data_IF_152705135265
#
_entry.id   IF_152705135265
#
_cell.length_a   1.000
_cell.length_b   1.000
_cell.length_c   1.000
_cell.angle_alpha   90.00
_cell.angle_beta   90.00
_cell.angle_gamma   90.00
#
_symmetry.space_group_name_H-M   'P 1'
#
loop_
_entity.id
_entity.type
_entity.pdbx_description
1 polymer ?
#
# COMPACT_ATOMS: atom_id res chain seq x y z
N UNK A 1 -8.70 -11.70 26.66
CA UNK A 1 -8.90 -12.83 26.68
C UNK A 1 -10.47 -13.67 27.67
N UNK A 2 -10.44 -12.73 28.59
CA UNK A 2 -11.89 -13.29 29.31
C UNK A 2 -12.94 -13.45 28.88
N UNK A 3 -13.06 -12.16 27.84
CA UNK A 3 -14.70 -12.21 27.37
C UNK A 3 -14.58 -12.75 26.32
N UNK A 4 -13.39 -13.37 25.17
CA UNK A 4 -13.46 -14.41 24.50
C UNK A 4 -14.18 -15.63 24.85
N UNK A 5 -13.53 -16.26 25.97
CA UNK A 5 -14.08 -17.59 26.65
C UNK A 5 -15.61 -17.79 26.87
N UNK A 6 -15.91 -16.44 27.28
CA UNK A 6 -17.50 -16.25 27.53
C UNK A 6 -18.62 -16.11 26.62
N UNK A 7 -18.13 -16.00 25.25
CA UNK A 7 -19.28 -16.17 23.96
C UNK A 7 -18.90 -17.77 23.41
N UNK A 8 -18.40 -18.38 23.94
CA UNK A 8 -18.73 -19.53 23.69
C UNK A 8 -19.05 -20.70 23.66
N UNK A 9 -19.88 -20.13 24.83
CA UNK A 9 -21.15 -20.75 26.11
C UNK A 9 -22.45 -21.12 24.74
N UNK A 10 -22.69 -22.69 24.67
CA UNK A 10 -23.66 -23.24 24.29
C UNK A 10 -24.87 -22.24 23.68
N UNK A 11 -25.42 -21.99 23.04
CA UNK A 11 -26.62 -21.42 22.69
C UNK A 11 -27.84 -22.56 22.50
N UNK A 12 -28.67 -22.80 24.00
CA UNK A 12 -29.45 -23.47 23.40
C UNK A 12 -30.82 -23.51 22.69
N UNK A 13 -31.57 -24.43 21.89
CA UNK A 13 -32.50 -23.99 21.02
C UNK A 13 -33.32 -23.87 21.88
N UNK A 14 -34.85 -23.44 20.61
CA UNK A 14 -36.28 -22.86 21.25
C UNK A 14 -36.87 -24.24 22.44
N UNK A 15 -35.92 -25.31 22.07
CA UNK A 15 -36.78 -26.65 22.62
C UNK A 15 -35.87 -27.10 24.18
N UNK A 16 -34.39 -26.44 24.66
CA UNK A 16 -33.78 -26.80 25.46
C UNK A 16 -32.35 -27.71 25.01
N UNK A 17 -32.28 -28.07 24.30
CA UNK A 17 -31.27 -29.08 23.55
C UNK A 17 -29.58 -28.30 22.96
N UNK A 18 -29.35 -28.82 23.95
CA UNK A 18 -27.75 -28.31 23.29
C UNK A 18 -27.06 -28.47 22.17
N UNK A 19 -27.07 -27.52 21.02
CA UNK A 19 -26.95 -28.04 19.60
C UNK A 19 -25.35 -28.14 19.74
N UNK A 20 -24.69 -29.53 20.22
CA UNK A 20 -23.29 -29.55 19.79
C UNK A 20 -22.80 -29.02 18.30
N UNK A 21 -22.05 -27.70 18.59
CA UNK A 21 -20.94 -27.52 17.20
C UNK A 21 -20.62 -28.97 16.27
N UNK A 22 -20.63 -29.51 15.71
CA UNK A 22 -20.06 -30.40 14.93
C UNK A 22 -18.90 -30.31 14.13
N UNK A 23 -17.76 -29.75 15.43
CA UNK A 23 -16.27 -29.76 14.74
C UNK A 23 -16.02 -31.18 14.62
N UNK A 24 -15.79 -31.52 12.89
CA UNK A 24 -15.07 -33.10 12.71
C UNK A 24 -13.79 -32.94 12.53
N UNK A 25 -13.07 -34.28 13.15
CA UNK A 25 -11.96 -34.36 13.59
C UNK A 25 -10.51 -33.86 11.81
N UNK A 26 -9.59 -33.79 12.07
CA UNK A 26 -8.16 -33.48 10.90
C UNK A 26 -8.19 -35.10 11.12
N UNK A 27 -7.91 -35.63 12.06
CA UNK A 27 -7.19 -37.02 12.03
C UNK A 27 -7.58 -37.55 10.61
N UNK A 28 -6.19 -37.86 10.48
CA UNK A 28 -6.04 -39.26 8.88
C UNK A 28 -6.03 -38.00 7.58
N UNK A 29 -6.31 -36.95 7.96
CA UNK A 29 -6.01 -35.78 7.11
C UNK A 29 -5.00 -34.70 6.83
N UNK A 30 -4.58 -34.76 5.18
CA UNK A 30 -3.05 -33.96 5.44
C UNK A 30 -3.80 -32.41 4.04
N UNK A 31 -3.75 -31.56 3.97
CA UNK A 31 -3.71 -30.98 2.87
C UNK A 31 -2.62 -31.15 2.19
N UNK A 32 -3.01 -31.68 0.92
CA UNK A 32 -1.65 -31.49 -0.50
C UNK A 32 -1.96 -30.04 -1.23
N UNK A 33 -2.57 -29.51 -1.09
CA UNK A 33 -2.21 -28.44 -2.27
C UNK A 33 -3.52 -27.06 -1.35
N UNK A 34 -2.72 -25.57 -1.57
CA UNK A 34 -3.63 -24.46 -0.92
C UNK A 34 -4.74 -24.73 -2.60
N UNK A 35 -5.24 -23.26 -2.75
CA UNK A 35 -6.35 -23.04 -3.36
C UNK A 35 -5.80 -23.02 -4.90
N UNK A 36 -4.94 -22.13 -4.88
CA UNK A 36 -4.32 -21.45 -5.92
C UNK A 36 -3.75 -22.24 -6.79
N UNK A 37 -2.56 -23.45 -5.81
CA UNK A 37 -1.85 -24.40 -6.03
C UNK A 37 -2.18 -25.55 -6.75
N UNK A 38 -3.61 -25.50 -7.19
CA UNK A 38 -4.04 -26.52 -7.77
C UNK A 38 -4.42 -25.65 -9.15
N UNK A 39 -4.19 -26.67 -10.23
CA UNK A 39 -3.95 -26.32 -11.74
C UNK A 39 -4.22 -27.23 -12.96
N UNK A 40 -4.70 -26.78 -13.56
CA UNK A 40 -4.88 -27.79 -15.18
C UNK A 40 -3.70 -28.59 -15.17
N UNK A 41 -2.48 -29.09 -14.42
CA UNK A 41 -1.54 -29.75 -14.50
C UNK A 41 -2.05 -31.04 -13.66
N UNK A 42 -2.60 -30.54 -12.71
CA UNK A 42 -3.43 -31.64 -11.49
C UNK A 42 -4.72 -32.26 -11.99
N UNK A 43 -5.60 -31.88 -13.17
CA UNK A 43 -6.56 -32.47 -13.79
C UNK A 43 -5.82 -34.00 -14.11
N UNK A 44 -7.05 -34.66 -13.25
CA UNK A 44 -7.27 -36.41 -12.94
C UNK A 44 -6.76 -36.89 -11.34
N UNK A 45 -5.67 -35.85 -10.49
CA UNK A 45 -5.32 -36.23 -9.43
C UNK A 45 -6.45 -35.92 -8.39
N UNK A 46 -6.60 -36.92 -7.01
CA UNK A 46 -7.32 -36.58 -6.25
C UNK A 46 -6.21 -35.71 -5.28
N UNK A 47 -7.15 -34.62 -4.57
CA UNK A 47 -6.80 -33.58 -3.89
C UNK A 47 -6.97 -33.07 -2.62
N UNK A 48 -6.70 -33.07 -1.64
CA UNK A 48 -6.88 -32.39 -0.09
C UNK A 48 -6.47 -31.00 -0.09
N UNK A 49 -7.83 -30.76 -0.21
CA UNK A 49 -7.76 -28.82 0.23
C UNK A 49 -8.59 -28.58 1.11
N UNK A 50 -8.06 -27.90 2.29
CA UNK A 50 -8.70 -27.03 3.20
C UNK A 50 -9.00 -25.43 3.34
N UNK A 51 -9.98 -24.83 3.56
CA UNK A 51 -10.35 -23.54 3.59
C UNK A 51 -11.29 -23.15 3.99
N UNK A 52 -11.91 -21.64 4.01
CA UNK A 52 -12.91 -20.68 4.35
C UNK A 52 -14.03 -20.80 3.13
N UNK A 53 -15.18 -21.25 3.41
CA UNK A 53 -16.31 -21.07 2.35
C UNK A 53 -16.70 -19.84 2.41
N UNK A 54 -16.11 -19.24 1.29
CA UNK A 54 -16.56 -18.22 0.86
C UNK A 54 -18.11 -17.77 0.31
N UNK A 55 -18.83 -18.37 -0.90
CA UNK A 55 -20.06 -18.44 -1.08
C UNK A 55 -20.24 -19.78 -1.27
N UNK A 56 -21.39 -20.45 -0.87
CA UNK A 56 -21.85 -21.51 -1.82
C UNK A 56 -23.64 -21.60 -2.75
N UNK A 57 -23.64 -21.99 -3.48
CA UNK A 57 -24.69 -21.95 -4.79
C UNK A 57 -25.70 -23.59 -4.90
N UNK A 58 -26.50 -23.63 -4.53
CA UNK A 58 -27.45 -25.11 -4.76
C UNK A 58 -28.13 -24.81 -5.83
N UNK A 59 -27.89 -25.60 -6.49
CA UNK A 59 -28.65 -25.88 -7.99
C UNK A 59 -29.39 -27.09 -8.27
N UNK A 60 -29.86 -27.76 -7.52
CA UNK A 60 -30.61 -29.24 -6.96
C UNK A 60 -29.40 -30.04 -7.01
N UNK A 61 -29.16 -30.89 -7.85
CA UNK A 61 -28.30 -32.30 -7.68
C UNK A 61 -26.29 -31.81 -7.46
N UNK A 62 -26.45 -30.32 -8.19
CA UNK A 62 -25.23 -29.95 -7.49
C UNK A 62 -25.31 -28.49 -6.83
N UNK A 63 -23.86 -28.63 -6.07
CA UNK A 63 -24.06 -27.58 -4.92
C UNK A 63 -22.36 -27.04 -5.50
N UNK A 64 -22.08 -25.99 -5.63
CA UNK A 64 -21.10 -25.58 -5.75
C UNK A 64 -20.37 -24.28 -4.67
N UNK A 65 -19.12 -24.66 -4.09
CA UNK A 65 -18.41 -23.61 -2.89
C UNK A 65 -17.36 -23.33 -3.27
N UNK A 66 -16.89 -21.95 -3.25
CA UNK A 66 -15.97 -21.01 -3.68
C UNK A 66 -15.01 -21.18 -2.37
N UNK A 67 -14.38 -21.98 -2.28
CA UNK A 67 -13.57 -22.49 -1.07
C UNK A 67 -12.19 -21.30 -1.21
N UNK A 68 -11.95 -20.46 -0.05
CA UNK A 68 -10.92 -19.28 -0.13
C UNK A 68 -10.00 -20.19 1.29
N UNK A 69 -8.78 -19.88 1.04
CA UNK A 69 -7.62 -20.02 1.47
C UNK A 69 -6.79 -18.49 1.28
N UNK A 70 -5.48 -18.22 1.96
CA UNK A 70 -4.47 -17.68 1.72
C UNK A 70 -4.06 -17.59 0.56
N UNK A 71 -4.16 -17.92 -0.79
CA UNK A 71 -3.59 -18.23 -1.36
C UNK A 71 -4.90 -17.67 -2.90
N UNK A 72 -5.67 -17.40 -2.58
CA UNK A 72 -7.08 -17.28 -3.10
C UNK A 72 -8.25 -18.02 -3.15
N UNK A 73 -9.04 -18.36 -4.35
CA UNK A 73 -10.29 -19.37 -4.72
C UNK A 73 -10.15 -20.10 -5.35
N UNK A 74 -10.91 -21.10 -5.10
CA UNK A 74 -11.06 -22.80 -5.68
C UNK A 74 -12.39 -22.67 -6.11
N UNK A 75 -12.61 -23.18 -7.01
CA UNK A 75 -14.18 -23.95 -7.19
C UNK A 75 -14.33 -25.31 -6.74
N UNK A 76 -15.17 -25.79 -5.66
CA UNK A 76 -15.53 -26.76 -5.30
C UNK A 76 -17.17 -27.45 -5.78
N UNK A 77 -16.97 -28.79 -6.42
CA UNK A 77 -18.20 -29.14 -6.76
C UNK A 77 -18.57 -30.60 -6.07
N UNK A 78 -19.63 -30.32 -5.58
CA UNK A 78 -20.47 -31.75 -4.66
C UNK A 78 -21.65 -31.91 -5.90
N UNK A 79 -21.43 -33.34 -6.40
CA UNK A 79 -22.45 -33.92 -7.32
C UNK A 79 -23.16 -34.95 -6.19
N UNK A 80 -24.34 -35.34 -6.42
CA UNK A 80 -25.17 -36.19 -5.23
C UNK A 80 -24.87 -37.51 -5.85
N UNK A 81 -24.45 -37.76 -7.48
CA UNK A 81 -23.91 -38.62 -7.96
C UNK A 81 -22.17 -39.31 -7.73
N UNK A 82 -21.49 -37.85 -7.46
CA UNK A 82 -19.92 -38.47 -6.54
C UNK A 82 -20.00 -38.83 -4.84
N UNK A 83 -20.59 -37.83 -4.26
CA UNK A 83 -20.58 -38.01 -3.11
C UNK A 83 -22.07 -38.82 -2.43
N UNK A 84 -21.29 -39.57 -1.24
CA UNK A 84 -22.43 -40.29 -0.66
C UNK A 84 -23.13 -39.29 0.06
N UNK A 85 -24.66 -39.77 -0.55
CA UNK A 85 -26.26 -39.36 -0.10
C UNK A 85 -25.91 -37.74 1.62
N UNK A 86 -24.92 -38.99 2.53
CA UNK A 86 -24.73 -38.21 3.74
C UNK A 86 -23.76 -36.65 3.73
N UNK A 87 -22.95 -36.73 2.77
CA UNK A 87 -22.20 -35.76 2.23
C UNK A 87 -22.36 -34.79 1.36
N UNK A 88 -23.49 -35.10 0.51
CA UNK A 88 -23.78 -33.99 -0.44
C UNK A 88 -25.15 -33.26 0.59
N UNK A 89 -26.01 -34.28 1.19
CA UNK A 89 -26.74 -33.30 2.59
C UNK A 89 -25.68 -32.41 3.27
N UNK A 90 -24.76 -32.63 4.04
CA UNK A 90 -23.82 -31.95 4.52
C UNK A 90 -23.21 -30.54 3.80
N UNK A 91 -23.11 -31.11 3.01
CA UNK A 91 -22.58 -29.74 1.49
C UNK A 91 -24.05 -28.61 1.57
N UNK A 92 -25.00 -29.20 1.65
CA UNK A 92 -25.89 -28.60 1.55
C UNK A 92 -26.56 -27.34 2.91
N UNK A 93 -25.52 -27.93 3.91
CA UNK A 93 -25.68 -26.87 5.16
C UNK A 93 -24.31 -26.16 5.15
N UNK A 94 -23.49 -26.24 4.39
CA UNK A 94 -22.28 -25.03 4.76
C UNK A 94 -23.03 -23.62 4.76
N UNK A 95 -22.04 -22.58 5.33
CA UNK A 95 -22.28 -21.23 5.65
C UNK A 95 -21.03 -20.42 5.27
N UNK A 96 -21.24 -19.59 5.10
CA UNK A 96 -19.80 -18.43 4.79
C UNK A 96 -19.00 -18.64 5.77
N UNK A 97 -17.78 -18.49 5.96
CA UNK A 97 -16.49 -18.95 6.87
C UNK A 97 -17.24 -19.67 7.67
N UNK A 98 -17.53 -21.11 7.24
CA UNK A 98 -17.15 -22.36 7.81
C UNK A 98 -16.25 -22.76 7.14
N UNK A 99 -15.26 -23.13 8.14
CA UNK A 99 -13.79 -23.86 7.76
C UNK A 99 -14.38 -25.76 7.27
N UNK A 100 -13.84 -26.19 6.15
CA UNK A 100 -13.75 -27.16 5.67
C UNK A 100 -12.24 -27.49 5.15
N UNK A 101 -12.24 -29.12 5.04
CA UNK A 101 -11.44 -30.09 3.99
C UNK A 101 -12.49 -31.00 3.90
N UNK A 102 -12.18 -30.65 1.91
CA UNK A 102 -12.70 -31.84 0.83
C UNK A 102 -11.29 -32.38 0.47
N UNK A 103 -11.86 -33.92 0.55
CA UNK A 103 -11.25 -34.44 -1.01
C UNK A 103 -11.90 -34.90 -1.35
N UNK A 104 -11.26 -34.36 -3.12
CA UNK A 104 -11.72 -34.36 -4.41
C UNK A 104 -10.91 -34.65 -5.48
N UNK A 105 -11.40 -34.86 -6.82
CA UNK A 105 -11.06 -34.87 -8.47
C UNK A 105 -10.72 -33.83 -8.61
N UNK A 106 -9.44 -33.11 -9.37
CA UNK A 106 -9.25 -32.28 -10.04
C UNK A 106 -9.90 -32.24 -11.31
N UNK A 107 -11.07 -31.38 -11.85
CA UNK A 107 -11.31 -31.96 -12.86
C UNK A 107 -11.13 -30.46 -13.76
N UNK A 108 -11.56 -30.55 -15.40
CA UNK A 108 -11.59 -29.11 -16.11
C UNK A 108 -13.02 -28.46 -15.90
N UNK A 109 -13.34 -27.44 -15.68
CA UNK A 109 -14.43 -26.91 -15.18
C UNK A 109 -15.86 -26.93 -16.50
N UNK A 110 -16.82 -27.85 -15.94
CA UNK A 110 -18.11 -27.86 -16.64
C UNK A 110 -18.68 -26.71 -17.28
N UNK A 111 -18.02 -25.44 -17.55
CA UNK A 111 -18.44 -24.45 -17.59
C UNK A 111 -17.74 -23.22 -18.43
N UNK A 112 -18.39 -21.99 -18.87
CA UNK A 112 -17.14 -21.02 -19.19
C UNK A 112 -15.68 -20.86 -18.35
N UNK A 113 -14.84 -20.89 -18.72
CA UNK A 113 -13.76 -20.52 -17.93
C UNK A 113 -13.88 -19.13 -16.91
N UNK A 114 -13.73 -18.82 -15.59
CA UNK A 114 -14.04 -17.82 -14.91
C UNK A 114 -12.57 -17.23 -15.24
N UNK A 115 -12.10 -15.89 -15.97
CA UNK A 115 -11.46 -15.05 -16.62
C UNK A 115 -10.46 -13.92 -14.92
N UNK A 116 -11.47 -14.22 -13.61
CA UNK A 116 -11.89 -13.36 -12.36
C UNK A 116 -10.89 -14.13 -11.19
N UNK A 117 -10.54 -15.55 -12.16
CA UNK A 117 -10.20 -16.64 -10.67
C UNK A 117 -8.93 -17.06 -11.47
N UNK A 118 -7.64 -17.30 -10.70
CA UNK A 118 -6.57 -17.79 -11.15
C UNK A 118 -6.98 -19.43 -11.70
N UNK A 119 -7.89 -19.88 -10.69
CA UNK A 119 -8.27 -21.43 -10.69
C UNK A 119 -9.30 -21.37 -11.24
N UNK A 120 -9.43 -20.75 -12.42
CA UNK A 120 -10.79 -20.62 -13.19
C UNK A 120 -11.23 -21.71 -14.79
N UNK A 121 -10.23 -22.12 -14.74
CA UNK A 121 -10.63 -23.30 -15.67
C UNK A 121 -10.62 -24.26 -15.36
N UNK A 122 -10.20 -25.09 -13.75
CA UNK A 122 -10.49 -26.21 -13.68
C UNK A 122 -11.45 -25.62 -11.86
N UNK A 123 -12.13 -26.69 -11.44
CA UNK A 123 -12.79 -27.45 -10.39
C UNK A 123 -12.21 -28.34 -9.56
N UNK A 124 -12.51 -28.46 -8.86
CA UNK A 124 -12.54 -30.15 -7.56
C UNK A 124 -14.05 -30.74 -7.39
N UNK A 125 -14.05 -31.73 -8.01
CA UNK A 125 -15.29 -32.38 -7.83
C UNK A 125 -15.08 -33.40 -6.74
N UNK A 126 -15.95 -33.16 -5.55
CA UNK A 126 -15.60 -33.49 -4.05
C UNK A 126 -15.80 -34.78 -3.85
N UNK A 127 -15.17 -35.53 -3.40
CA UNK A 127 -15.15 -37.14 -3.13
C UNK A 127 -15.65 -37.41 -1.63
N UNK A 128 -15.37 -36.33 -0.36
CA UNK A 128 -15.28 -36.26 0.73
C UNK A 128 -15.74 -34.96 1.22
N UNK A 129 -16.34 -34.86 2.32
CA UNK A 129 -16.70 -33.23 2.93
C UNK A 129 -16.30 -33.57 4.37
N UNK A 130 -15.57 -32.47 5.30
CA UNK A 130 -15.50 -32.59 6.89
C UNK A 130 -15.74 -31.13 7.15
N UNK A 131 -16.62 -30.84 7.89
CA UNK A 131 -16.76 -29.63 8.54
C UNK A 131 -15.45 -29.25 9.71
N UNK A 132 -14.57 -28.79 9.55
CA UNK A 132 -13.95 -28.44 10.76
C UNK A 132 -14.05 -27.33 11.67
N UNK A 133 -15.37 -26.68 11.13
CA UNK A 133 -15.58 -25.79 12.06
C UNK A 133 -16.69 -24.70 11.57
N UNK A 134 -17.92 -24.95 12.37
CA UNK A 134 -19.08 -23.97 12.36
C UNK A 134 -18.30 -22.15 12.45
N UNK A 135 -19.26 -21.62 11.67
CA UNK A 135 -18.94 -19.92 12.14
C UNK A 135 -20.48 -19.41 12.00
N UNK A 136 -20.63 -18.48 13.06
CA UNK A 136 -22.10 -17.41 13.17
C UNK A 136 -21.40 -16.61 11.60
N UNK A 137 -22.65 -16.23 11.32
CA UNK A 137 -23.01 -15.01 9.87
C UNK A 137 -21.97 -13.75 10.75
N UNK A 138 -20.71 -13.50 9.41
CA UNK A 138 -19.58 -12.73 9.74
C UNK A 138 -20.25 -11.24 9.59
N UNK A 139 -20.27 -10.40 10.39
CA UNK A 139 -20.82 -8.90 10.62
C UNK A 139 -20.71 -8.09 9.35
N UNK A 140 -19.66 -8.67 8.66
CA UNK A 140 -19.33 -7.38 7.24
C UNK A 140 -18.68 -8.87 6.26
N UNK A 141 -19.47 -9.32 4.81
CA UNK A 141 -18.54 -9.73 3.92
C UNK A 141 -16.89 -9.68 3.63
N UNK A 142 -16.22 -11.06 3.61
CA UNK A 142 -14.84 -10.88 3.12
C UNK A 142 -14.74 -10.76 1.94
N UNK A 143 -15.01 -9.45 1.37
CA UNK A 143 -14.51 -8.97 -0.04
C UNK A 143 -13.55 -8.23 -0.27
N UNK A 144 -13.19 -8.04 -1.64
CA UNK A 144 -12.82 -6.45 -1.52
C UNK A 144 -13.01 -5.04 -1.79
N UNK A 145 -12.84 -4.21 -1.49
CA UNK A 145 -13.52 -2.64 -1.57
C UNK A 145 -14.91 -2.61 -1.36
N UNK A 146 -15.34 -3.41 0.03
CA UNK A 146 -16.57 -3.25 0.98
C UNK A 146 -16.45 -1.76 1.34
N UNK A 147 -17.78 -1.25 2.02
CA UNK A 147 -18.61 -0.09 2.05
C UNK A 147 -18.37 0.09 3.70
N UNK A 148 -17.96 -1.10 4.31
CA UNK A 148 -18.32 -1.32 5.69
C UNK A 148 -17.06 -0.24 6.52
N UNK A 149 -17.91 0.45 7.41
CA UNK A 149 -17.22 1.22 8.24
C UNK A 149 -15.99 0.71 8.88
N UNK A 150 -14.83 1.56 9.10
CA UNK A 150 -13.54 1.22 9.47
C UNK A 150 -13.84 0.99 11.18
N UNK A 151 -14.42 1.14 12.33
CA UNK A 151 -14.51 1.09 13.68
C UNK A 151 -15.05 -0.50 13.52
N UNK A 152 -16.32 -0.57 12.75
CA UNK A 152 -16.69 -2.31 12.63
C UNK A 152 -15.37 -3.58 12.29
N UNK A 153 -14.75 -2.41 11.21
CA UNK A 153 -13.57 -3.52 10.73
C UNK A 153 -12.29 -3.93 12.42
N UNK A 154 -12.33 -2.85 12.71
CA UNK A 154 -11.01 -3.06 13.66
C UNK A 154 -11.34 -3.88 14.81
N UNK A 155 -13.15 -3.63 15.12
CA UNK A 155 -13.60 -4.57 16.10
C UNK A 155 -13.28 -5.83 15.90
N UNK A 156 -13.99 -6.06 14.71
CA UNK A 156 -13.68 -7.80 13.96
C UNK A 156 -12.14 -7.80 13.09
N UNK A 157 -11.09 -7.15 13.51
CA UNK A 157 -9.99 -7.03 13.08
C UNK A 157 -9.34 -8.77 12.05
N UNK A 158 -9.69 -9.90 12.91
CA UNK A 158 -9.76 -11.42 12.54
C UNK A 158 -10.27 -11.60 11.22
N UNK A 159 -11.23 -11.01 11.09
CA UNK A 159 -11.68 -11.30 9.70
C UNK A 159 -11.89 -10.21 8.43
N UNK A 160 -11.34 -8.74 9.10
CA UNK A 160 -10.64 -7.86 8.37
C UNK A 160 -9.41 -8.53 7.70
N UNK A 161 -8.67 -8.96 8.89
CA UNK A 161 -7.39 -9.59 8.04
C UNK A 161 -7.51 -10.88 7.03
N UNK A 162 -8.85 -11.45 6.68
CA UNK A 162 -8.82 -12.33 5.59
C UNK A 162 -9.38 -11.58 4.25
N UNK A 163 -9.78 -10.32 4.25
CA UNK A 163 -10.11 -9.63 2.95
C UNK A 163 -8.36 -9.78 2.44
N UNK A 164 -8.92 -9.93 0.87
CA UNK A 164 -8.05 -9.98 0.08
C UNK A 164 -6.71 -8.58 -0.14
N UNK A 165 -7.54 -7.48 -0.11
CA UNK A 165 -6.90 -6.20 0.15
C UNK A 165 -6.05 -6.07 1.08
N UNK A 166 -6.74 -6.56 2.63
CA UNK A 166 -5.74 -6.16 3.77
C UNK A 166 -4.91 -7.34 4.03
N UNK A 167 -5.07 -8.39 3.16
CA UNK A 167 -4.08 -9.67 3.38
C UNK A 167 -3.13 -9.39 2.77
N UNK A 168 -2.94 -8.93 1.46
CA UNK A 168 -2.03 -8.81 0.25
C UNK A 168 -1.00 -7.52 1.24
N UNK A 169 -1.21 -6.68 1.38
CA UNK A 169 -0.90 -5.63 2.23
C UNK A 169 0.20 -6.63 3.21
N UNK A 170 0.08 -7.12 3.73
CA UNK A 170 0.50 -8.11 5.02
C UNK A 170 1.46 -8.89 4.00
N UNK A 171 1.41 -9.92 2.91
CA UNK A 171 2.15 -10.61 2.31
C UNK A 171 3.68 -9.29 1.90
N UNK A 172 2.69 -8.51 1.30
CA UNK A 172 3.67 -7.41 0.49
C UNK A 172 4.78 -7.08 1.57
N UNK A 173 4.35 -6.59 2.96
CA UNK A 173 5.14 -6.81 3.91
C UNK A 173 6.47 -7.72 4.11
N UNK A 174 5.79 -8.86 4.87
CA UNK A 174 6.53 -10.00 4.53
C UNK A 174 7.42 -10.61 3.34
N UNK A 175 7.36 -10.69 2.02
CA UNK A 175 8.07 -10.73 0.80
C UNK A 175 9.15 -8.97 0.91
N UNK A 176 9.07 -8.13 1.18
CA UNK A 176 9.51 -6.88 1.16
C UNK A 176 11.11 -7.24 2.58
N UNK A 177 10.26 -7.89 3.08
CA UNK A 177 11.50 -8.21 4.35
C UNK A 177 12.34 -9.04 4.55
N UNK A 178 11.61 -9.99 3.61
CA UNK A 178 12.68 -11.55 3.32
C UNK A 178 13.93 -11.11 2.29
N UNK A 179 13.13 -10.50 1.35
CA UNK A 179 13.77 -9.75 -0.27
C UNK A 179 14.69 -8.76 0.51
N UNK A 180 14.95 -7.99 1.18
CA UNK A 180 15.69 -6.95 1.80
C UNK A 180 16.96 -8.07 2.67
N UNK A 181 16.61 -8.75 3.72
CA UNK A 181 17.06 -9.69 4.19
C UNK A 181 18.26 -10.64 2.89
N UNK A 182 17.63 -11.15 2.03
CA UNK A 182 18.30 -11.50 0.73
C UNK A 182 19.52 -10.77 0.74
N UNK A 183 19.29 -9.74 -0.06
CA UNK A 183 19.90 -8.56 -0.57
C UNK A 183 20.59 -8.05 0.25
N UNK A 184 20.72 -7.89 0.82
CA UNK A 184 22.03 -6.87 1.54
C UNK A 184 22.69 -8.00 3.00
N UNK A 185 22.15 -9.42 2.48
CA UNK A 185 23.28 -10.78 2.96
C UNK A 185 24.23 -10.99 2.27
N UNK A 186 23.66 -10.68 0.49
CA UNK A 186 24.68 -11.41 -0.47
C UNK A 186 25.71 -10.23 -0.54
N UNK A 187 25.49 -8.18 0.01
CA UNK A 187 26.04 -7.36 -0.09
C UNK A 187 26.85 -7.38 1.06
N UNK A 188 27.27 -8.24 1.81
CA UNK A 188 27.98 -8.52 3.13
C UNK A 188 27.66 -8.00 4.16
N UNK A 189 26.15 -7.27 4.46
CA UNK A 189 25.34 -7.05 5.59
C UNK A 189 25.38 -8.44 6.82
N UNK A 190 25.53 -7.81 7.82
CA UNK A 190 25.08 -8.58 9.13
C UNK A 190 23.91 -8.32 9.63
N UNK A 191 22.71 -8.57 9.91
CA UNK A 191 21.67 -8.82 10.67
C UNK A 191 21.70 -8.43 12.17
N UNK A 192 21.95 -7.54 12.46
CA UNK A 192 22.10 -7.76 14.25
C UNK A 192 20.63 -6.94 14.90
N UNK A 193 19.77 -8.05 16.00
CA UNK A 193 19.36 -7.54 16.37
C UNK A 193 19.73 -6.52 17.55
N UNK A 194 19.12 -5.61 18.43
CA UNK A 194 19.62 -4.73 19.06
C UNK A 194 18.54 -4.84 20.27
N UNK A 195 19.12 -4.20 21.58
CA UNK A 195 18.16 -3.65 22.61
C UNK A 195 16.68 -3.13 22.72
N UNK A 196 15.59 -3.35 23.00
CA UNK A 196 14.55 -2.72 23.00
C UNK A 196 13.94 -1.77 24.01
N UNK A 197 14.31 -1.75 24.91
CA UNK A 197 15.00 -1.61 26.68
C UNK A 197 15.86 -0.89 26.22
N UNK A 198 16.09 0.49 26.30
CA UNK A 198 16.95 1.34 26.48
C UNK A 198 17.07 2.46 27.55
N UNK A 199 17.95 3.00 27.61
CA UNK A 199 18.22 4.46 28.18
C UNK A 199 17.54 5.21 27.42
N UNK A 200 17.23 6.61 27.47
CA UNK A 200 16.85 7.55 27.18
C UNK A 200 17.98 8.29 26.22
N UNK A 201 17.62 8.39 25.22
CA UNK A 201 18.75 9.29 24.45
C UNK A 201 17.84 10.25 23.42
N UNK A 202 18.93 11.57 23.40
CA UNK A 202 18.49 12.54 22.27
C UNK A 202 18.52 12.55 21.11
N UNK A 203 17.64 11.76 20.46
CA UNK A 203 17.52 11.91 18.94
C UNK A 203 16.15 12.36 18.39
N UNK A 204 15.92 13.63 18.67
CA UNK A 204 15.10 14.63 18.10
C UNK A 204 13.31 14.38 18.61
N UNK A 205 12.77 13.20 18.60
CA UNK A 205 11.45 12.80 19.44
C UNK A 205 11.26 12.81 20.96
N UNK A 206 10.23 12.35 21.50
CA UNK A 206 9.86 12.34 22.68
C UNK A 206 10.35 10.51 22.54
N UNK A 207 10.81 10.17 23.63
CA UNK A 207 10.88 8.93 24.05
C UNK A 207 9.19 8.07 24.71
N UNK A 208 9.20 6.91 24.66
CA UNK A 208 8.13 6.35 25.01
C UNK A 208 9.06 5.69 26.01
N UNK A 209 8.73 5.78 27.92
CA UNK A 209 8.98 5.87 28.81
C UNK A 209 8.46 3.95 29.20
N UNK A 210 9.38 3.31 29.91
CA UNK A 210 8.98 1.84 30.29
C UNK A 210 9.11 2.10 31.78
N UNK A 211 8.38 2.03 33.51
CA UNK A 211 9.15 2.14 34.69
C UNK A 211 9.38 0.93 34.45
N UNK A 212 10.58 0.99 35.34
CA UNK A 212 11.46 -0.08 35.62
C UNK A 212 10.61 -0.66 37.15
N UNK A 213 10.21 -1.79 37.04
CA UNK A 213 9.37 -2.40 38.55
C UNK A 213 10.92 -2.87 39.58
N UNK A 214 12.08 -3.23 39.29
CA UNK A 214 13.05 -3.25 40.06
C UNK A 214 13.92 -2.70 40.63
N UNK A 215 13.66 -0.91 39.98
CA UNK A 215 14.24 0.09 40.53
C UNK A 215 13.27 1.14 40.53
N UNK A 216 12.54 1.60 41.76
CA UNK A 216 11.51 2.34 41.38
C UNK A 216 12.25 4.06 41.29
N UNK A 217 11.25 4.68 40.75
CA UNK A 217 11.76 5.84 40.44
C UNK A 217 12.21 5.86 38.89
N UNK A 218 13.30 5.12 38.47
CA UNK A 218 13.50 4.51 37.10
C UNK A 218 12.80 3.97 35.93
N UNK A 219 13.62 4.15 34.49
CA UNK A 219 12.50 4.13 33.46
C UNK A 219 13.18 3.63 32.28
N UNK A 220 13.52 3.10 31.71
CA UNK A 220 13.61 2.53 30.51
C UNK A 220 13.20 3.08 29.55
N UNK A 221 13.65 3.62 28.33
CA UNK A 221 13.21 4.08 27.00
C UNK A 221 13.04 3.15 26.08
N UNK A 222 11.59 3.35 25.08
CA UNK A 222 11.68 2.50 24.17
C UNK A 222 12.45 3.23 22.87
N UNK A 223 13.45 2.76 22.13
CA UNK A 223 14.56 3.64 21.15
C UNK A 223 13.60 4.11 19.68
N UNK A 224 13.78 5.23 19.76
CA UNK A 224 13.19 5.72 18.67
C UNK A 224 14.21 5.74 17.52
N UNK A 225 15.49 4.56 17.34
CA UNK A 225 16.28 4.14 16.38
C UNK A 225 16.92 2.89 17.00
N UNK A 226 18.21 2.61 16.36
CA UNK A 226 19.12 1.59 16.81
C UNK A 226 19.87 2.23 16.93
N UNK A 227 20.31 3.81 16.84
CA UNK A 227 21.10 4.65 16.16
C UNK A 227 22.59 4.27 17.26
N UNK A 228 22.46 4.87 18.69
CA UNK A 228 23.30 3.87 19.74
C UNK A 228 24.13 2.91 19.17
N UNK A 229 23.65 1.89 18.72
CA UNK A 229 24.01 0.50 18.92
C UNK A 229 24.83 0.38 17.57
N UNK A 230 23.99 0.96 16.55
CA UNK A 230 24.99 0.80 15.42
C UNK A 230 26.28 1.38 14.72
N UNK A 231 26.40 2.60 16.14
CA UNK A 231 27.43 3.27 15.91
C UNK A 231 28.14 2.25 16.50
N UNK A 232 28.00 1.47 17.32
CA UNK A 232 28.87 0.99 18.48
C UNK A 232 29.71 -0.11 17.82
N UNK A 233 28.63 -0.85 16.86
CA UNK A 233 28.70 -1.84 16.05
C UNK A 233 29.68 -1.77 14.72
N UNK A 234 29.89 -0.62 14.49
CA UNK A 234 30.79 0.64 13.77
C UNK A 234 32.00 0.42 14.28
N UNK A 235 32.17 1.01 15.74
CA UNK A 235 33.35 0.80 16.13
C UNK A 235 33.81 -0.16 16.66
N UNK A 236 33.22 -1.25 16.87
CA UNK A 236 33.84 -2.94 17.09
C UNK A 236 34.23 -3.73 15.72
N UNK A 237 34.15 -3.23 14.46
CA UNK A 237 34.64 -3.57 13.72
C UNK A 237 33.32 -4.58 12.34
N UNK A 238 32.17 -4.18 12.90
CA UNK A 238 31.19 -4.76 12.10
C UNK A 238 31.33 -4.73 10.54
N UNK A 239 31.40 -3.83 9.96
CA UNK A 239 31.86 -2.91 9.02
C UNK A 239 30.52 -2.47 8.05
N UNK A 240 29.11 -3.61 8.31
CA UNK A 240 28.12 -3.55 7.81
C UNK A 240 27.36 -4.11 8.05
N UNK A 241 26.70 -3.40 9.06
CA UNK A 241 25.20 -3.65 10.11
C UNK A 241 23.79 -3.07 9.44
N UNK A 242 22.94 -4.18 9.37
CA UNK A 242 21.46 -4.13 8.83
C UNK A 242 20.48 -4.63 9.98
N UNK A 243 19.41 -4.19 10.30
CA UNK A 243 18.30 -4.46 10.93
C UNK A 243 16.80 -4.39 10.82
N UNK A 244 15.87 -5.03 10.40
CA UNK A 244 14.69 -4.41 10.64
C UNK A 244 13.88 -3.77 11.64
N UNK A 245 14.31 -3.08 11.83
CA UNK A 245 14.19 -2.40 13.60
C UNK A 245 12.69 -1.52 13.69
N UNK A 246 12.32 -2.30 15.06
CA UNK A 246 11.44 -1.76 15.30
C UNK A 246 11.57 -0.26 16.22
N UNK A 247 10.81 1.19 15.49
CA UNK A 247 11.09 2.58 16.49
C UNK A 247 9.82 2.61 16.87
N UNK A 248 10.31 3.58 17.74
CA UNK A 248 9.36 4.23 18.77
C UNK A 248 9.18 5.50 19.10
N UNK A 249 8.20 6.48 18.28
CA UNK A 249 8.55 8.22 18.43
C UNK A 249 6.77 8.74 19.01
N UNK A 250 7.28 9.41 20.59
CA UNK A 250 5.95 10.06 20.73
C UNK A 250 5.63 11.52 20.66
N UNK A 251 5.24 11.10 19.20
CA UNK A 251 5.07 12.35 18.72
C UNK A 251 3.62 12.70 18.01
N UNK A 252 3.05 13.63 17.56
CA UNK A 252 1.79 13.82 16.89
C UNK A 252 1.45 12.97 15.18
N UNK A 253 0.46 12.02 15.16
CA UNK A 253 0.04 11.67 14.49
C UNK A 253 -0.26 12.47 12.96
N UNK A 254 0.41 11.79 12.05
CA UNK A 254 0.25 12.48 11.10
C UNK A 254 -0.14 11.00 9.73
N UNK A 255 -0.74 11.67 8.52
CA UNK A 255 -1.03 10.75 7.57
C UNK A 255 -0.35 9.10 7.58
N UNK A 256 1.08 9.96 7.28
CA UNK A 256 1.92 8.80 7.11
C UNK A 256 2.94 8.34 8.45
N UNK A 257 2.37 8.76 10.08
CA UNK A 257 3.77 8.64 10.92
C UNK A 257 2.82 8.23 12.03
N UNK A 258 3.70 6.93 12.22
CA UNK A 258 2.47 6.57 13.25
C UNK A 258 3.97 6.16 14.45
N UNK A 259 3.42 6.38 15.92
CA UNK A 259 3.67 6.11 17.02
C UNK A 259 4.92 5.07 17.37
N UNK A 260 4.75 4.13 16.26
CA UNK A 260 5.56 2.69 16.09
C UNK A 260 5.43 2.14 14.90
N UNK A 261 6.80 2.19 14.21
CA UNK A 261 7.08 1.91 12.88
C UNK A 261 8.36 1.04 12.58
N UNK A 262 8.12 0.84 11.51
CA UNK A 262 9.45 -0.44 10.94
C UNK A 262 10.52 0.56 10.01
N UNK A 263 11.94 0.46 10.34
CA UNK A 263 12.71 1.03 9.65
C UNK A 263 13.64 -0.28 9.26
N UNK A 264 14.60 -0.43 7.69
CA UNK A 264 15.13 -0.82 7.21
C UNK A 264 16.49 -0.49 7.60
N UNK A 265 17.11 -0.78 8.71
CA UNK A 265 18.31 0.10 8.87
C UNK A 265 19.40 -0.37 8.55
N UNK A 266 20.25 0.79 8.30
CA UNK A 266 21.77 -0.28 7.98
C UNK A 266 22.92 1.34 8.57
N UNK A 267 24.00 0.46 8.49
CA UNK A 267 25.53 1.46 8.98
C UNK A 267 26.46 0.60 8.23
N UNK A 268 27.31 1.41 7.57
CA UNK A 268 28.60 0.70 7.23
C UNK A 268 29.34 1.49 7.06
N UNK A 269 31.25 0.92 7.82
CA UNK A 269 32.24 1.65 7.54
C UNK A 269 33.31 2.00 6.77
N UNK A 270 33.77 2.57 6.47
CA UNK A 270 34.98 2.85 5.35
C UNK A 270 34.21 3.32 4.41
N UNK A 271 33.27 3.83 4.05
CA UNK A 271 32.60 4.09 2.97
C UNK A 271 32.17 6.08 2.77
N UNK A 272 31.75 6.48 1.66
CA UNK A 272 31.26 7.86 1.49
C UNK A 272 29.95 7.91 1.09
N UNK A 273 29.60 8.83 0.46
CA UNK A 273 27.89 9.26 0.63
C UNK A 273 27.71 8.12 -0.76
N UNK A 274 28.68 8.26 -2.01
CA UNK A 274 27.88 7.70 -3.02
C UNK A 274 28.31 6.15 -2.92
N UNK A 275 28.79 5.56 -2.14
CA UNK A 275 28.63 4.11 -2.05
C UNK A 275 27.54 4.10 -1.26
N UNK A 276 26.64 4.78 0.26
CA UNK A 276 25.82 4.33 0.53
C UNK A 276 24.44 4.50 -0.37
N UNK A 277 24.59 5.91 -1.33
CA UNK A 277 23.75 5.85 -2.05
C UNK A 277 23.16 4.44 -3.25
N UNK A 278 24.27 4.20 -3.75
CA UNK A 278 24.29 2.69 -4.61
C UNK A 278 23.76 1.72 -3.86
N UNK A 279 24.39 1.31 -2.94
CA UNK A 279 23.77 0.40 -2.51
C UNK A 279 22.03 0.40 -2.14
N UNK A 280 21.65 1.49 -1.74
CA UNK A 280 20.20 1.93 -1.56
C UNK A 280 19.67 1.69 -2.59
N UNK A 281 20.28 2.48 -3.87
CA UNK A 281 19.45 2.30 -5.30
C UNK A 281 19.41 1.46 -5.85
N UNK A 282 20.33 -0.01 -5.84
CA UNK A 282 20.21 -1.55 -5.59
C UNK A 282 19.42 -2.31 -4.93
N UNK A 283 19.13 -1.62 -3.70
CA UNK A 283 18.38 -2.37 -2.58
C UNK A 283 16.89 -2.28 -3.62
N UNK A 284 16.36 -0.33 -3.86
CA UNK A 284 15.17 0.03 -4.32
C UNK A 284 14.68 -1.01 -5.64
N UNK A 285 15.96 -1.08 -6.34
CA UNK A 285 15.46 -1.45 -8.02
C UNK A 285 15.41 -3.01 -7.68
N UNK A 286 15.90 -3.68 -6.93
CA UNK A 286 15.69 -5.15 -6.72
C UNK A 286 13.97 -5.33 -5.86
N UNK A 287 13.78 -4.34 -4.46
CA UNK A 287 12.56 -4.50 -4.63
C UNK A 287 11.49 -4.21 -5.36
N UNK A 288 11.28 -3.14 -5.63
CA UNK A 288 10.24 -3.21 -6.88
C UNK A 288 10.06 -3.91 -8.08
N UNK A 289 11.08 -4.71 -8.60
CA UNK A 289 11.30 -5.88 -9.85
C UNK A 289 10.77 -6.86 -8.94
N UNK A 290 11.19 -7.37 -7.91
CA UNK A 290 10.67 -8.43 -7.32
C UNK A 290 9.38 -8.57 -6.82
N UNK A 291 8.68 -7.21 -6.11
CA UNK A 291 7.69 -7.32 -5.66
C UNK A 291 6.34 -6.85 -6.11
N UNK A 292 6.79 -5.72 -7.26
CA UNK A 292 6.22 -4.97 -8.04
C UNK A 292 6.32 -5.19 -9.68
N UNK A 293 7.42 -6.14 -10.22
CA UNK A 293 7.72 -6.48 -11.85
C UNK A 293 7.65 -5.14 -12.04
N UNK A 294 8.41 -3.90 -11.32
CA UNK A 294 8.37 -2.67 -12.12
C UNK A 294 10.19 -3.02 -12.11
N UNK A 295 10.55 -2.30 -13.24
CA UNK A 295 12.06 -1.89 -13.51
C UNK A 295 12.07 0.12 -12.99
N UNK A 296 13.36 -0.29 -12.20
CA UNK A 296 13.92 1.02 -12.01
C UNK A 296 14.67 1.26 -12.57
N UNK A 297 15.55 2.14 -13.39
CA UNK A 297 16.77 2.89 -13.97
C UNK A 297 17.46 3.57 -12.80
N UNK A 298 18.92 2.86 -12.99
CA UNK A 298 19.46 3.27 -12.45
C UNK A 298 20.95 4.40 -12.84
N UNK A 299 21.77 5.31 -12.33
CA UNK A 299 21.37 6.08 -11.19
C UNK A 299 20.24 6.66 -11.13
N UNK A 300 19.56 6.92 -10.26
CA UNK A 300 18.32 7.62 -9.92
C UNK A 300 18.66 8.75 -9.96
N UNK A 301 18.01 9.67 -11.12
CA UNK A 301 18.14 11.06 -10.76
C UNK A 301 18.55 11.77 -9.52
N UNK A 302 19.66 12.50 -9.19
CA UNK A 302 20.21 13.53 -8.73
C UNK A 302 19.38 14.75 -8.57
N UNK A 303 19.31 15.69 -7.65
CA UNK A 303 18.86 17.17 -8.14
C UNK A 303 19.46 17.54 -6.55
N UNK A 304 19.78 19.00 -6.33
CA UNK A 304 20.36 19.66 -5.50
C UNK A 304 18.88 20.42 -4.69
N UNK A 305 19.01 20.89 -3.52
CA UNK A 305 17.75 21.28 -3.19
C UNK A 305 17.44 22.42 -3.36
N UNK A 306 18.19 23.59 -4.02
CA UNK A 306 17.60 24.47 -4.66
C UNK A 306 17.03 23.97 -6.07
N UNK A 307 17.77 23.58 -6.98
CA UNK A 307 17.10 22.94 -8.07
C UNK A 307 15.34 22.44 -7.44
N UNK A 308 15.33 21.40 -7.31
CA UNK A 308 14.21 20.62 -6.61
C UNK A 308 13.23 22.16 -6.55
N UNK A 309 13.49 23.10 -5.59
CA UNK A 309 13.01 24.58 -4.77
C UNK A 309 12.32 25.20 -6.34
N UNK A 310 13.71 25.22 -7.13
CA UNK A 310 13.30 26.19 -8.52
C UNK A 310 12.43 25.89 -9.53
N UNK A 311 12.62 24.45 -9.39
CA UNK A 311 11.59 23.79 -10.51
C UNK A 311 10.28 23.84 -10.18
N UNK A 312 10.02 23.27 -8.73
CA UNK A 312 8.83 22.46 -8.69
C UNK A 312 8.42 22.44 -6.74
N UNK A 313 9.38 23.99 -6.49
CA UNK A 313 8.46 24.43 -5.43
C UNK A 313 8.93 23.54 -4.38
N UNK A 314 9.12 22.62 -4.06
CA UNK A 314 9.02 21.69 -3.36
C UNK A 314 10.33 20.79 -3.35
N UNK A 315 10.99 20.44 -1.73
CA UNK A 315 12.16 18.98 -1.62
C UNK A 315 11.28 17.89 -2.27
N UNK A 316 10.58 17.15 -2.36
CA UNK A 316 9.92 16.27 -2.64
C UNK A 316 8.96 16.53 -4.31
N UNK A 317 9.92 16.90 -5.00
CA UNK A 317 9.42 16.80 -6.23
C UNK A 317 8.66 15.59 -6.97
N UNK A 318 7.42 15.41 -7.50
CA UNK A 318 6.77 14.25 -8.20
C UNK A 318 7.40 14.91 -9.43
N UNK A 319 8.01 14.23 -10.19
CA UNK A 319 8.64 14.16 -11.54
C UNK A 319 7.79 13.42 -13.16
N UNK A 320 6.34 12.74 -12.27
CA UNK A 320 5.88 12.04 -13.60
C UNK A 320 4.79 13.22 -13.94
N UNK A 321 4.54 13.94 -13.72
CA UNK A 321 3.81 14.72 -14.70
C UNK A 321 4.15 16.12 -14.73
N UNK A 322 5.47 16.16 -14.86
CA UNK A 322 6.12 17.74 -15.80
C UNK A 322 5.52 19.01 -15.00
N UNK A 323 4.95 20.16 -15.84
CA UNK A 323 4.80 21.38 -15.23
C UNK A 323 5.67 22.31 -14.74
N UNK A 324 6.89 22.36 -14.73
CA UNK A 324 7.86 22.54 -14.22
C UNK A 324 8.01 24.39 -14.25
N UNK A 325 8.32 24.85 -12.78
CA UNK A 325 8.47 26.37 -12.49
C UNK A 325 9.23 26.98 -13.48
N UNK A 326 9.01 28.07 -14.61
CA UNK A 326 10.31 28.44 -15.07
C UNK A 326 10.19 30.01 -14.35
N UNK A 327 11.33 30.24 -14.24
CA UNK A 327 12.12 31.55 -13.43
C UNK A 327 11.59 32.58 -15.04
N UNK A 328 10.84 33.30 -15.17
CA UNK A 328 10.75 34.45 -16.03
C UNK A 328 11.26 36.22 -15.71
N UNK A 329 12.05 35.92 -13.96
CA UNK A 329 11.64 37.14 -13.53
C UNK A 329 12.57 38.48 -14.38
N UNK A 330 13.70 37.85 -15.07
CA UNK A 330 14.63 38.62 -15.94
C UNK A 330 13.89 39.30 -17.82
N UNK A 331 12.51 38.86 -17.94
CA UNK A 331 12.09 39.22 -19.00
C UNK A 331 11.12 39.94 -18.69
N UNK A 332 10.61 39.94 -17.59
CA UNK A 332 9.49 41.15 -17.39
C UNK A 332 9.97 42.13 -15.72
N UNK A 333 11.18 42.66 -15.82
CA UNK A 333 11.74 43.07 -14.76
C UNK A 333 11.57 44.79 -14.74
N UNK A 334 11.73 44.94 -16.37
CA UNK A 334 11.22 46.36 -16.84
C UNK A 334 9.72 46.32 -17.45
N UNK A 335 8.82 45.84 -17.24
CA UNK A 335 7.45 45.54 -17.67
C UNK A 335 6.30 46.89 -17.40
N UNK A 336 5.77 47.11 -18.03
CA UNK A 336 4.55 47.97 -17.61
C UNK A 336 3.74 47.57 -16.35
N UNK A 337 3.73 46.21 -16.12
CA UNK A 337 3.15 45.93 -15.02
C UNK A 337 3.18 45.33 -13.44
N UNK A 338 2.59 46.60 -13.15
CA UNK A 338 3.28 46.96 -11.57
C UNK A 338 3.57 45.31 -10.72
N UNK A 339 2.71 44.88 -10.87
CA UNK A 339 2.76 43.32 -9.56
C UNK A 339 3.82 42.69 -9.99
N UNK A 340 4.30 42.72 -10.96
CA UNK A 340 5.83 41.85 -11.27
C UNK A 340 6.94 42.73 -10.82
N UNK A 341 6.88 44.31 -11.35
CA UNK A 341 7.85 45.02 -10.93
C UNK A 341 7.72 44.82 -9.43
N UNK A 342 6.90 45.20 -8.78
CA UNK A 342 6.68 44.98 -7.56
C UNK A 342 7.21 44.33 -6.74
N UNK A 343 7.28 42.85 -7.09
CA UNK A 343 7.98 41.53 -6.66
C UNK A 343 9.16 41.69 -6.66
N UNK A 344 9.81 41.86 -7.85
CA UNK A 344 11.53 42.13 -8.68
C UNK A 344 11.62 42.95 -7.14
N UNK A 345 11.30 44.25 -7.10
CA UNK A 345 11.63 45.35 -6.30
C UNK A 345 11.77 45.00 -4.69
N UNK A 346 11.20 44.02 -4.38
CA UNK A 346 11.29 43.51 -3.03
C UNK A 346 11.71 42.13 -2.80
N UNK A 347 12.35 41.97 -3.81
CA UNK A 347 13.62 40.41 -3.95
C UNK A 347 13.10 39.54 -4.17
N UNK A 348 11.85 39.31 -4.62
CA UNK A 348 11.17 38.14 -5.12
C UNK A 348 11.60 37.75 -6.56
N UNK A 349 10.90 37.03 -7.11
CA UNK A 349 10.89 36.01 -8.83
C UNK A 349 9.32 36.40 -9.11
N UNK A 350 9.32 35.99 -10.64
CA UNK A 350 7.98 36.19 -11.12
C UNK A 350 8.52 34.40 -11.75
N UNK A 351 7.96 33.64 -11.50
CA UNK A 351 7.87 32.03 -12.33
C UNK A 351 6.54 31.89 -12.27
N UNK A 352 6.43 31.13 -13.80
CA UNK A 352 5.59 30.86 -14.23
C UNK A 352 5.55 29.15 -14.60
N UNK A 353 3.98 28.74 -14.77
CA UNK A 353 4.35 27.05 -15.27
C UNK A 353 3.25 26.92 -16.57
N UNK A 354 3.63 25.83 -17.54
CA UNK A 354 2.49 25.80 -18.29
C UNK A 354 1.44 24.59 -18.29
N UNK A 355 0.40 24.83 -18.05
CA UNK A 355 -0.50 23.95 -18.41
C UNK A 355 -1.38 23.62 -19.59
N UNK A 356 -0.57 22.41 -20.21
CA UNK A 356 -0.50 22.53 -21.94
C UNK A 356 -2.03 21.34 -22.21
N UNK A 357 -2.83 22.33 -23.45
CA UNK A 357 -3.82 22.23 -23.80
C UNK A 357 -4.92 22.96 -22.98
N UNK A 358 -4.51 23.59 -21.77
CA UNK A 358 -5.93 24.69 -21.26
C UNK A 358 -6.54 25.59 -21.81
N UNK A 359 -6.12 26.00 -22.83
CA UNK A 359 -5.89 27.49 -23.42
C UNK A 359 -7.47 27.74 -23.29
N UNK A 360 -8.41 26.69 -23.71
CA UNK A 360 -9.70 27.05 -23.65
C UNK A 360 -10.29 26.74 -22.20
N UNK A 361 -9.57 26.75 -20.84
CA UNK A 361 -10.26 26.69 -19.68
C UNK A 361 -11.44 28.09 -19.61
N UNK A 362 -12.32 27.68 -19.00
CA UNK A 362 -13.59 28.79 -18.42
C UNK A 362 -12.81 30.14 -17.51
N UNK A 363 -13.81 31.11 -17.72
CA UNK A 363 -13.10 32.04 -16.85
C UNK A 363 -13.16 31.61 -15.61
N UNK A 364 -14.07 31.10 -15.01
CA UNK A 364 -14.55 31.08 -13.82
C UNK A 364 -13.96 29.57 -13.45
N UNK A 365 -13.08 28.70 -14.16
CA UNK A 365 -12.26 27.83 -13.82
C UNK A 365 -10.41 28.79 -13.39
N UNK A 366 -10.23 29.75 -14.45
CA UNK A 366 -9.30 30.25 -13.85
C UNK A 366 -9.34 30.95 -12.38
N UNK A 367 -10.32 31.56 -12.23
CA UNK A 367 -10.65 32.65 -11.28
C UNK A 367 -10.46 31.79 -9.91
N UNK A 368 -11.34 30.56 -10.12
CA UNK A 368 -11.07 29.75 -8.82
C UNK A 368 -9.81 29.11 -8.21
N UNK A 369 -8.88 28.90 -9.63
CA UNK A 369 -7.13 28.73 -9.66
C UNK A 369 -6.42 30.44 -8.94
N UNK A 370 -7.23 31.25 -9.24
CA UNK A 370 -6.87 32.51 -8.65
C UNK A 370 -7.17 32.89 -6.91
N UNK A 371 -8.35 32.16 -6.71
CA UNK A 371 -8.64 31.83 -5.31
C UNK A 371 -7.67 30.98 -4.68
N UNK A 372 -7.48 29.25 -5.31
CA UNK A 372 -7.16 28.73 -5.03
C UNK A 372 -5.15 28.96 -4.66
N UNK A 373 -4.92 29.43 -5.37
CA UNK A 373 -3.40 30.00 -5.33
C UNK A 373 -3.42 31.32 -4.05
N UNK A 374 -4.52 32.17 -3.61
CA UNK A 374 -4.48 33.40 -2.48
C UNK A 374 -4.38 32.05 -1.12
N UNK A 375 -5.34 31.08 -1.31
CA UNK A 375 -5.48 30.53 -0.12
C UNK A 375 -3.76 29.95 0.16
N UNK A 376 -3.12 29.77 -0.53
CA UNK A 376 -1.37 29.86 -0.13
C UNK A 376 -0.51 30.79 0.08
N UNK A 377 -1.59 32.14 0.59
CA UNK A 377 -0.53 33.30 0.03
C UNK A 377 -0.20 34.03 -0.86
N UNK A 378 -0.31 33.43 -2.30
CA UNK A 378 0.08 34.50 -3.29
C UNK A 378 -1.17 35.67 -3.02
N UNK A 379 -0.42 36.80 -3.42
CA UNK A 379 -1.58 38.17 -4.26
C UNK A 379 -1.97 38.18 -5.14
N UNK A 380 -2.32 36.98 -6.07
CA UNK A 380 -2.60 36.85 -6.72
C UNK A 380 -2.26 35.78 -8.01
N UNK A 381 -3.02 35.56 -9.18
CA UNK A 381 -2.18 34.69 -10.53
C UNK A 381 -2.90 35.11 -11.45
N UNK A 382 -1.50 35.13 -12.37
CA UNK A 382 -1.33 36.05 -13.49
C UNK A 382 -1.59 34.87 -14.56
N UNK A 383 -2.43 35.09 -15.84
CA UNK A 383 -2.48 34.03 -17.12
C UNK A 383 -2.53 34.66 -17.83
N UNK A 384 -1.82 33.72 -19.02
CA UNK A 384 -1.79 33.74 -20.36
C UNK A 384 -2.90 32.79 -21.24
N UNK A 385 -4.17 32.84 -21.88
CA UNK A 385 -4.61 31.58 -22.68
C UNK A 385 -4.33 31.97 -24.07
N UNK A 386 -3.03 30.71 -24.89
CA UNK A 386 -3.02 30.83 -26.01
C UNK A 386 -4.27 30.14 -26.64
N UNK A 387 -4.78 30.71 -27.35
CA UNK A 387 -6.09 30.30 -28.41
C UNK A 387 -5.63 28.67 -29.29
N UNK A 388 -6.34 28.47 -29.72
CA UNK A 388 -6.19 27.63 -31.12
C UNK A 388 -5.23 28.22 -32.29
N UNK A 389 -5.74 29.74 -32.96
CA UNK A 389 -5.55 30.39 -33.59
C UNK A 389 -4.45 31.43 -33.19
N UNK A 390 -3.67 30.93 -32.41
CA UNK A 390 -2.46 31.69 -31.97
C UNK A 390 -2.44 32.71 -31.06
N UNK A 391 -4.09 33.42 -30.78
CA UNK A 391 -4.68 34.69 -30.25
C UNK A 391 -4.35 35.01 -28.77
N UNK A 392 -3.97 35.33 -28.11
CA UNK A 392 -3.31 35.77 -26.47
C UNK A 392 -4.91 36.52 -25.66
N UNK A 393 -5.05 35.57 -24.77
CA UNK A 393 -5.96 36.62 -23.51
C UNK A 393 -5.30 36.19 -22.25
N UNK A 394 -5.34 37.59 -22.36
CA UNK A 394 -4.25 37.64 -20.41
C UNK A 394 -4.95 38.79 -19.89
N UNK A 395 -4.83 38.54 -18.23
CA UNK A 395 -5.02 39.50 -17.55
C UNK A 395 -4.33 40.77 -17.39
N UNK A 396 -3.10 40.63 -18.12
CA UNK A 396 -2.08 41.86 -18.14
C UNK A 396 -1.52 42.31 -19.05
N UNK A 397 -2.24 41.48 -20.48
CA UNK A 397 -1.16 41.99 -21.92
C UNK A 397 -1.28 43.40 -22.20
N UNK A 398 -2.66 44.14 -21.31
CA UNK A 398 -2.53 45.89 -21.59
C UNK A 398 -1.64 47.04 -21.04
N UNK A 399 -0.58 46.02 -20.20
CA UNK A 399 0.94 46.41 -19.48
C UNK A 399 1.92 45.91 -20.23
N UNK A 400 2.05 45.16 -21.64
CA UNK A 400 3.09 44.83 -21.39
C UNK A 400 3.33 44.88 -23.45
N UNK A 401 4.35 44.57 -24.01
CA UNK A 401 4.38 45.02 -24.91
C UNK A 401 4.10 43.84 -25.65
N UNK A 402 3.82 43.85 -27.69
CA UNK A 402 3.88 42.35 -28.00
C UNK A 402 5.21 41.55 -27.78
N UNK A 403 6.19 42.31 -27.73
CA UNK A 403 7.84 41.63 -27.96
C UNK A 403 7.63 40.34 -26.35
N UNK A 404 7.47 41.60 -25.30
CA UNK A 404 7.79 40.86 -23.56
C UNK A 404 6.54 39.59 -23.86
N UNK A 405 5.46 39.95 -24.49
CA UNK A 405 4.63 39.02 -24.69
C UNK A 405 4.79 37.54 -25.08
N UNK A 406 5.39 37.76 -26.07
CA UNK A 406 6.26 36.49 -27.15
C UNK A 406 7.39 35.82 -26.11
N UNK A 407 8.07 36.46 -26.06
CA UNK A 407 9.44 36.46 -24.58
C UNK A 407 8.81 35.12 -23.68
N UNK A 408 7.72 35.91 -22.85
CA UNK A 408 6.96 34.82 -21.99
C UNK A 408 6.48 33.75 -22.74
N UNK A 409 5.70 33.81 -23.69
CA UNK A 409 5.31 32.49 -24.23
C UNK A 409 6.47 31.64 -24.45
N UNK A 410 7.63 32.03 -25.65
CA UNK A 410 8.40 31.13 -25.60
C UNK A 410 8.86 30.78 -24.35
N UNK A 411 9.62 31.38 -23.28
CA UNK A 411 10.14 31.13 -22.34
C UNK A 411 9.31 29.78 -21.52
N UNK A 412 8.05 29.88 -21.70
CA UNK A 412 7.59 29.29 -20.94
C UNK A 412 7.06 27.96 -21.76
N UNK A 413 7.18 27.71 -23.02
CA UNK A 413 7.37 26.68 -24.25
C UNK A 413 6.00 26.83 -24.43
N UNK A 414 5.10 28.10 -24.50
CA UNK A 414 3.96 28.02 -24.65
C UNK A 414 3.36 28.21 -26.16
N UNK A 415 2.47 27.07 -26.81
CA UNK A 415 1.65 26.63 -27.51
C UNK A 415 0.08 26.72 -27.92
N UNK A 416 -0.09 26.84 -29.37
CA UNK A 416 -1.75 26.80 -29.12
C UNK A 416 -2.50 26.29 -28.17
N UNK A 417 -3.47 26.35 -27.84
CA UNK A 417 -4.20 25.83 -26.90
C UNK A 417 -3.66 25.70 -25.60
N UNK A 418 -3.08 26.60 -25.02
CA UNK A 418 -2.03 26.08 -23.64
C UNK A 418 -2.69 27.31 -22.90
N UNK A 419 -2.51 26.92 -21.58
CA UNK A 419 -2.46 27.84 -20.01
C UNK A 419 -1.47 28.41 -19.64
N UNK A 420 -1.02 29.04 -20.24
CA UNK A 420 0.16 29.97 -18.94
C UNK A 420 -0.26 30.54 -17.94
N UNK A 421 0.44 30.24 -16.63
CA UNK A 421 0.02 30.52 -15.10
C UNK A 421 1.28 31.57 -14.54
#
# INVERSE_FOLDING_TARGET
MKSLRNSLQNKKDKNGKETEKMAESMQGLKRSHRCTEVSSANIGEVVTVMGWVQKRRNLGSLIFVDLRDRSGLLQIVFDENDVKAEGFAKAGTLRSEYVIAVEGKVTKREGAVNENLATGEIEVRALSLRILSESETPPFPIEENISTKEELRLKYRCLDLRRPDIQSNIIMRSKVATLTRAFLAQEGFLEIETPMLTKSTPEGARDYLVPSRVHPGKFYALPQSPQLFKQMLMCSGYDRYMQIARCFRDEDLRADRQPEFTQIDMELSFVDVDDVIDVNERLLAYLFKEVLDVEVSLPIQRMTWQEAMDRFGSDKPDLRFGMELKDITELVKNCGFGVFTGAIENGGSVRGINAKGQGSMPRKKIDALVDFAKGYGAKGLAYIAIQEDGSLKSSFAKFMTEEEMSAIVSALDGQAGDLLL
#
